data_IF_161463048466
#
_entry.id   IF_161463048466
#
_cell.length_a   1.000
_cell.length_b   1.000
_cell.length_c   1.000
_cell.angle_alpha   90.00
_cell.angle_beta   90.00
_cell.angle_gamma   90.00
#
_symmetry.space_group_name_H-M   'P 1'
#
loop_
_entity.id
_entity.type
_entity.pdbx_description
1 polymer ?
#
# COMPACT_ATOMS: atom_id res chain seq x y z
N UNK A 1 9.44 17.63 -3.02
CA UNK A 1 10.15 16.45 -4.04
C UNK A 1 10.53 15.20 -2.93
N UNK A 2 11.80 15.81 -2.08
CA UNK A 2 12.56 14.90 -1.40
C UNK A 2 11.35 13.96 -0.27
N UNK A 3 10.63 14.85 0.64
CA UNK A 3 9.85 14.34 1.95
C UNK A 3 8.66 13.76 0.90
N UNK A 4 7.90 13.46 -0.20
CA UNK A 4 7.52 12.50 -0.68
C UNK A 4 8.12 11.23 -1.11
N UNK A 5 9.42 11.18 -1.37
CA UNK A 5 9.80 10.07 -1.79
C UNK A 5 9.95 9.34 -0.51
N UNK A 6 10.52 9.94 0.55
CA UNK A 6 10.95 9.30 1.96
C UNK A 6 9.52 9.02 2.62
N UNK A 7 8.43 9.66 2.38
CA UNK A 7 7.25 8.76 2.79
C UNK A 7 6.90 7.90 1.79
N UNK A 8 7.49 7.31 0.51
CA UNK A 8 7.03 6.67 -0.40
C UNK A 8 7.60 5.16 0.33
N UNK A 9 9.17 5.30 0.02
CA UNK A 9 9.84 4.49 0.46
C UNK A 9 10.12 3.95 2.51
N UNK A 10 9.43 4.99 3.38
CA UNK A 10 8.87 4.36 4.70
C UNK A 10 7.59 3.44 4.69
N UNK A 11 6.58 3.68 3.74
CA UNK A 11 5.45 3.21 3.81
C UNK A 11 5.49 1.69 3.06
N UNK A 12 6.86 1.56 1.81
CA UNK A 12 6.98 0.20 1.65
C UNK A 12 7.93 -0.39 2.47
N UNK A 13 8.91 0.01 3.27
CA UNK A 13 9.56 -0.34 4.23
C UNK A 13 8.06 -0.97 5.34
N UNK A 14 7.38 -0.33 5.47
CA UNK A 14 6.45 -0.82 6.76
C UNK A 14 5.78 -1.89 6.06
N UNK A 15 5.36 -1.91 5.00
CA UNK A 15 4.99 -3.13 4.43
C UNK A 15 5.63 -4.23 4.75
N UNK A 16 6.89 -4.37 4.21
CA UNK A 16 7.84 -5.15 3.86
C UNK A 16 8.15 -5.92 5.67
N UNK A 17 7.96 -4.37 6.48
CA UNK A 17 8.04 -5.18 7.58
C UNK A 17 7.13 -6.11 8.33
N UNK A 18 5.70 -5.57 7.86
CA UNK A 18 4.28 -6.79 8.10
C UNK A 18 4.30 -8.12 7.05
N UNK A 19 5.08 -8.03 6.25
CA UNK A 19 4.76 -9.77 5.55
C UNK A 19 5.94 -9.89 6.81
N UNK A 20 7.48 -9.62 7.00
CA UNK A 20 8.39 -10.58 7.96
C UNK A 20 7.69 -10.73 8.98
N UNK A 21 6.92 -9.76 9.60
CA UNK A 21 6.61 -10.37 11.12
C UNK A 21 5.74 -11.42 10.83
N UNK A 22 4.80 -11.18 9.60
CA UNK A 22 3.63 -12.84 9.73
C UNK A 22 4.70 -14.00 9.66
N UNK A 23 5.46 -13.79 8.66
CA UNK A 23 6.32 -14.90 8.54
C UNK A 23 7.07 -15.32 9.59
N UNK A 24 7.41 -14.48 10.62
CA UNK A 24 7.88 -14.92 11.47
C UNK A 24 6.53 -15.78 12.74
N UNK A 25 5.84 -15.66 12.59
CA UNK A 25 4.75 -15.94 13.16
C UNK A 25 3.97 -14.78 14.29
N UNK A 26 4.51 -13.40 13.92
CA UNK A 26 4.39 -12.06 14.64
C UNK A 26 2.94 -11.39 13.76
N UNK A 27 2.20 -12.36 13.30
CA UNK A 27 1.29 -11.85 12.22
C UNK A 27 -0.08 -10.54 12.59
N UNK A 28 -0.33 -10.85 14.16
CA UNK A 28 -1.34 -9.84 14.71
C UNK A 28 -0.89 -8.51 16.13
N UNK A 29 0.41 -7.72 15.12
CA UNK A 29 0.52 -6.81 15.84
C UNK A 29 -0.42 -5.50 15.32
N UNK A 30 -1.75 -5.58 16.04
CA UNK A 30 -2.67 -4.03 15.58
C UNK A 30 -2.47 -2.82 15.19
N UNK A 31 -1.14 -2.49 16.28
CA UNK A 31 -0.98 -1.20 15.20
C UNK A 31 -0.52 -1.24 13.44
N UNK A 32 0.70 -2.49 13.69
CA UNK A 32 1.42 -2.60 12.20
C UNK A 32 0.42 -2.82 11.11
N UNK A 33 -0.73 -3.55 11.42
CA UNK A 33 -2.01 -4.10 10.99
C UNK A 33 -2.82 -2.77 10.42
N UNK A 34 -3.57 -2.23 11.29
CA UNK A 34 -3.30 -0.49 10.53
C UNK A 34 -3.45 0.15 9.97
N UNK A 35 -2.17 0.12 10.15
CA UNK A 35 -1.10 0.88 9.53
C UNK A 35 -1.10 0.34 7.87
N UNK A 36 -0.48 -0.84 7.74
CA UNK A 36 -0.29 -1.35 6.47
C UNK A 36 -1.35 -1.34 5.66
N UNK A 37 -3.13 -1.60 6.22
CA UNK A 37 -4.23 -2.04 5.67
C UNK A 37 -4.52 -0.34 5.28
N UNK A 38 -4.27 0.70 5.77
CA UNK A 38 -4.15 2.04 5.04
C UNK A 38 -3.33 2.59 4.01
N UNK A 39 -2.45 1.88 4.14
CA UNK A 39 -0.95 2.14 3.06
C UNK A 39 -1.45 1.49 1.60
N UNK A 40 -2.32 -0.07 1.99
CA UNK A 40 -2.79 -0.57 0.52
C UNK A 40 -3.94 -0.43 0.30
N UNK A 41 -4.58 -0.02 1.21
CA UNK A 41 -5.85 0.62 0.67
C UNK A 41 -6.07 2.19 -0.16
N UNK A 42 -4.82 2.81 0.00
CA UNK A 42 -4.59 4.08 -0.86
C UNK A 42 -4.66 4.07 -1.86
N UNK A 43 -3.14 2.88 -1.91
CA UNK A 43 -2.65 2.50 -3.20
C UNK A 43 -3.36 1.39 -4.31
N UNK A 44 -4.44 0.66 -3.88
CA UNK A 44 -5.16 -0.21 -4.53
C UNK A 44 -6.17 1.00 -4.69
N UNK A 45 -6.61 1.23 -4.04
CA UNK A 45 -7.83 2.83 -4.23
C UNK A 45 -7.68 3.27 -5.90
N UNK A 46 -6.36 3.68 -5.71
CA UNK A 46 -5.81 4.73 -6.82
C UNK A 46 -5.34 3.59 -8.09
N UNK A 47 -4.65 2.18 -8.04
CA UNK A 47 -4.93 1.57 -9.60
C UNK A 47 -6.43 1.11 -9.50
N UNK A 48 -7.35 1.31 -9.27
CA UNK A 48 -8.69 1.01 -9.59
C UNK A 48 -8.89 2.05 -10.18
N UNK A 49 -8.94 3.18 -9.79
CA UNK A 49 -8.94 4.74 -10.56
C UNK A 49 -8.49 4.45 -11.62
N UNK A 50 -7.33 4.68 -11.85
CA UNK A 50 -6.12 4.12 -13.00
C UNK A 50 -7.09 2.94 -14.20
N UNK A 51 -7.54 2.00 -13.58
CA UNK A 51 -7.68 0.87 -14.72
C UNK A 51 -8.82 1.15 -14.70
N UNK A 52 -10.07 1.81 -14.14
CA UNK A 52 -11.23 2.56 -14.71
C UNK A 52 -11.01 3.83 -15.69
N UNK A 53 -9.98 4.27 -15.54
CA UNK A 53 -9.97 5.17 -16.55
C UNK A 53 -9.04 4.66 -17.75
N UNK A 54 -8.50 3.89 -17.60
CA UNK A 54 -7.88 3.18 -18.68
C UNK A 54 -9.18 2.34 -19.75
N UNK A 55 -10.13 1.32 -18.74
CA UNK A 55 -11.07 0.94 -19.70
C UNK A 55 -11.58 2.00 -20.06
N UNK A 56 -12.29 2.76 -19.48
CA UNK A 56 -13.60 4.01 -19.97
C UNK A 56 -12.62 4.16 -21.53
N UNK A 57 -11.48 4.92 -21.56
CA UNK A 57 -10.82 5.33 -22.76
C UNK A 57 -10.43 4.42 -23.43
N UNK A 58 -10.40 2.70 -23.33
CA UNK A 58 -10.65 1.94 -24.34
C UNK A 58 -11.93 1.83 -25.11
N UNK A 59 -12.76 1.61 -24.33
CA UNK A 59 -14.52 1.66 -25.12
C UNK A 59 -14.78 2.89 -25.49
N UNK A 60 -14.49 4.17 -25.34
CA UNK A 60 -14.50 5.29 -26.37
C UNK A 60 -13.81 5.20 -27.64
#
# INVERSE_FOLDING_TARGET
>A
MIAVKIAVVSALVLVVVKFVASALGKGNIPLLNQAVTVILSLFIGFELIQLGQAVIEKIN
#
